data_IF_176774102212
#
_entry.id   IF_176774102212
#
_cell.length_a   1.000
_cell.length_b   1.000
_cell.length_c   1.000
_cell.angle_alpha   90.00
_cell.angle_beta   90.00
_cell.angle_gamma   90.00
#
_symmetry.space_group_name_H-M   'P 1'
#
loop_
_entity.id
_entity.type
_entity.pdbx_description
1 polymer ?
#
# COMPACT_ATOMS: atom_id res chain seq x y z
N UNK A 1 8.77 10.69 -28.77
CA UNK A 1 8.61 10.58 -27.12
C UNK A 1 10.57 10.27 -26.75
N UNK A 2 10.86 11.32 -26.02
CA UNK A 2 11.86 11.54 -25.81
C UNK A 2 12.39 10.31 -24.35
N UNK A 3 13.13 8.83 -24.00
CA UNK A 3 13.34 8.53 -23.07
C UNK A 3 13.50 9.93 -21.67
N UNK A 4 13.17 9.40 -20.74
CA UNK A 4 12.89 9.72 -19.61
C UNK A 4 14.26 9.30 -19.47
N UNK A 5 15.34 10.81 -19.00
CA UNK A 5 16.71 9.93 -18.84
C UNK A 5 16.52 9.66 -17.10
N UNK A 6 16.60 8.80 -16.50
CA UNK A 6 16.70 7.57 -15.32
C UNK A 6 17.56 8.44 -14.70
N UNK A 7 16.82 9.47 -14.35
CA UNK A 7 17.55 10.32 -12.87
C UNK A 7 16.48 10.24 -11.69
N UNK A 8 16.93 8.91 -10.99
CA UNK A 8 16.25 8.50 -9.55
C UNK A 8 16.15 9.59 -8.49
N UNK A 9 16.78 10.01 -8.25
CA UNK A 9 17.45 11.37 -7.19
C UNK A 9 16.18 12.68 -7.59
N UNK A 10 15.83 12.90 -9.32
CA UNK A 10 14.74 13.49 -9.34
C UNK A 10 13.04 13.32 -9.40
N UNK A 11 13.21 11.77 -9.26
CA UNK A 11 12.27 11.05 -9.16
C UNK A 11 10.58 11.75 -8.11
N UNK A 12 9.63 12.01 -8.62
CA UNK A 12 8.73 12.18 -7.52
C UNK A 12 7.62 11.23 -7.34
N UNK A 13 6.99 11.38 -6.71
CA UNK A 13 5.76 10.21 -6.54
C UNK A 13 4.77 10.56 -6.18
N UNK A 14 3.37 9.92 -7.43
CA UNK A 14 2.07 10.86 -6.96
C UNK A 14 1.31 9.60 -7.10
N UNK A 15 0.48 9.18 -5.79
CA UNK A 15 -0.72 8.54 -5.58
C UNK A 15 -1.88 9.00 -5.48
N UNK A 16 -2.81 7.89 -6.78
CA UNK A 16 -4.28 8.59 -6.75
C UNK A 16 -4.70 8.56 -6.16
N UNK A 17 -6.40 8.71 -5.94
CA UNK A 17 -7.42 8.29 -5.04
C UNK A 17 -7.87 7.32 -5.38
N UNK A 18 -8.48 6.56 -4.54
CA UNK A 18 -8.80 5.24 -4.35
C UNK A 18 -9.75 4.52 -3.09
N UNK A 19 -10.30 5.70 -2.13
CA UNK A 19 -10.67 5.15 -1.30
C UNK A 19 -10.16 3.64 -0.78
N UNK A 20 -11.15 2.51 -0.59
CA UNK A 20 -10.54 1.50 0.35
C UNK A 20 -9.42 0.86 -0.24
N UNK A 21 -9.55 1.37 -1.96
CA UNK A 21 -8.10 0.52 -2.83
C UNK A 21 -6.98 1.24 -2.10
N UNK A 22 -6.68 1.96 -1.00
CA UNK A 22 -5.76 2.37 -0.18
C UNK A 22 -4.86 1.40 0.17
N UNK A 23 -5.35 -0.20 0.30
CA UNK A 23 -4.75 -1.31 1.02
C UNK A 23 -3.33 -1.73 -0.41
N UNK A 24 -3.43 -1.07 -1.91
CA UNK A 24 -2.54 -1.26 -2.72
C UNK A 24 -1.79 -0.91 -2.47
N UNK A 25 -1.51 0.64 -2.47
CA UNK A 25 -0.88 1.62 -2.20
C UNK A 25 -0.31 1.28 -0.69
N UNK A 26 -0.46 0.75 -0.13
CA UNK A 26 -0.39 0.53 1.08
C UNK A 26 1.24 -0.33 0.79
N UNK A 27 1.01 -1.51 -0.56
CA UNK A 27 1.91 -2.11 -0.89
C UNK A 27 2.93 -1.51 -1.53
N UNK A 28 2.65 -0.57 -2.37
CA UNK A 28 3.48 -0.30 -3.30
C UNK A 28 4.46 0.45 -2.49
N UNK A 29 3.90 1.45 -1.45
CA UNK A 29 4.88 1.82 -0.23
C UNK A 29 5.71 1.22 0.28
N UNK A 30 5.70 -0.26 0.82
CA UNK A 30 6.38 -1.28 1.10
C UNK A 30 7.20 -1.13 0.01
N UNK A 31 7.12 -2.00 -1.13
CA UNK A 31 8.07 -2.18 -2.06
C UNK A 31 9.12 -0.81 -2.07
N UNK A 32 8.67 0.06 -1.84
CA UNK A 32 9.44 1.34 -2.06
C UNK A 32 10.28 1.87 -1.06
N UNK A 33 9.66 1.77 0.15
CA UNK A 33 10.51 1.61 1.19
C UNK A 33 11.54 0.70 1.56
N UNK A 34 11.27 -0.64 0.96
CA UNK A 34 12.50 -1.76 0.63
C UNK A 34 13.34 -1.47 0.14
N UNK A 35 13.11 -1.05 -1.19
CA UNK A 35 14.13 -1.49 -2.33
C UNK A 35 14.83 -0.04 -2.62
N UNK A 36 13.54 0.78 -2.52
CA UNK A 36 14.16 2.19 -3.01
C UNK A 36 13.63 3.32 -1.85
N UNK A 37 14.88 3.48 -0.91
CA UNK A 37 13.96 4.21 0.12
C UNK A 37 14.33 6.00 0.14
N UNK A 38 15.40 6.30 -0.90
CA UNK A 38 15.38 7.42 -1.47
C UNK A 38 14.04 8.20 -2.41
N UNK A 39 13.20 7.49 -3.09
CA UNK A 39 12.62 7.71 -3.81
C UNK A 39 11.76 8.94 -2.51
N UNK A 40 11.55 8.23 -1.10
CA UNK A 40 10.93 8.71 -0.28
C UNK A 40 11.58 9.94 0.12
N UNK A 41 12.30 10.89 -0.59
CA UNK A 41 13.35 11.77 -0.04
C UNK A 41 13.17 13.15 -1.17
N UNK A 42 12.32 13.03 -1.97
CA UNK A 42 11.86 13.67 -2.87
C UNK A 42 10.34 14.19 -2.52
N UNK A 43 9.66 14.68 -3.62
CA UNK A 43 8.27 15.30 -3.62
C UNK A 43 7.74 13.99 -3.46
N UNK A 44 5.96 14.19 -2.81
CA UNK A 44 5.21 13.42 -3.04
C UNK A 44 3.73 13.99 -2.96
N UNK A 45 2.84 13.52 -3.98
CA UNK A 45 1.97 13.98 -4.08
C UNK A 45 0.58 13.20 -3.91
N UNK A 46 -0.60 13.60 -3.67
CA UNK A 46 -1.67 12.56 -3.75
C UNK A 46 -3.09 13.49 -3.12
N UNK A 47 -3.88 12.59 -4.08
CA UNK A 47 -5.64 12.92 -3.38
C UNK A 47 -5.83 11.84 -2.88
N UNK A 48 -7.13 12.23 -2.04
CA UNK A 48 -8.27 11.09 -1.14
C UNK A 48 -7.34 10.22 -0.77
N UNK A 49 -7.24 9.08 -0.31
CA UNK A 49 -7.30 8.30 0.36
C UNK A 49 -5.17 7.78 0.25
N UNK A 50 -5.04 8.43 -1.75
CA UNK A 50 -3.63 8.19 -1.68
C UNK A 50 -2.53 9.74 -0.76
N UNK A 51 -3.65 10.62 -0.48
CA UNK A 51 -2.96 11.54 0.18
C UNK A 51 -2.41 11.00 1.38
N UNK A 52 -3.28 9.86 2.26
CA UNK A 52 -2.80 9.37 3.24
C UNK A 52 -1.42 8.62 3.29
N UNK A 53 -1.88 7.78 2.23
CA UNK A 53 -0.57 6.99 2.00
C UNK A 53 1.13 7.90 1.53
N UNK A 54 0.53 8.88 0.84
CA UNK A 54 1.81 10.06 0.40
C UNK A 54 2.04 10.87 1.86
N UNK A 55 1.29 10.99 3.11
CA UNK A 55 1.80 11.62 4.04
C UNK A 55 2.01 10.36 5.34
N UNK A 56 1.68 9.09 4.91
CA UNK A 56 2.44 7.89 5.83
C UNK A 56 3.93 7.82 5.35
N UNK A 57 3.68 7.95 4.04
CA UNK A 57 5.45 7.41 3.35
C UNK A 57 6.25 8.63 3.38
N UNK A 58 5.93 10.04 3.64
CA UNK A 58 6.90 11.04 3.65
C UNK A 58 7.27 10.85 5.27
N UNK A 59 6.42 10.57 5.89
CA UNK A 59 6.87 10.92 7.55
C UNK A 59 7.34 9.66 8.11
N UNK A 60 7.39 8.61 7.46
CA UNK A 60 8.31 7.46 6.91
C UNK A 60 7.55 6.37 8.41
N UNK A 61 5.74 6.81 8.68
CA UNK A 61 5.02 6.08 9.66
C UNK A 61 5.23 4.17 8.98
N UNK A 62 5.28 3.19 10.66
CA UNK A 62 5.88 1.50 9.89
C UNK A 62 4.72 1.11 9.08
N UNK A 63 5.06 0.84 7.59
CA UNK A 63 4.40 0.39 7.33
C UNK A 63 2.96 -0.83 7.32
N UNK A 64 3.33 -1.65 8.24
CA UNK A 64 2.50 -2.23 8.80
C UNK A 64 1.50 -2.26 10.32
N UNK A 65 1.98 -0.86 10.94
CA UNK A 65 1.07 -0.43 11.52
C UNK A 65 -0.22 0.04 10.34
N UNK A 66 0.77 1.26 9.26
CA UNK A 66 -0.32 1.80 8.21
C UNK A 66 -1.05 0.54 8.05
N UNK A 67 -1.04 -0.51 7.74
CA UNK A 67 -1.72 -2.06 7.03
C UNK A 67 -2.79 -2.13 7.41
N UNK A 68 -2.28 -2.68 9.23
CA UNK A 68 -3.51 -2.90 10.34
C UNK A 68 -4.71 -1.82 10.31
N UNK A 69 -4.07 -0.81 10.36
CA UNK A 69 -4.97 0.60 10.36
C UNK A 69 -5.92 0.57 9.51
N UNK A 70 -5.99 0.47 8.37
CA UNK A 70 -6.25 0.40 6.73
C UNK A 70 -7.54 -1.12 7.11
N UNK A 71 -6.86 -2.15 7.34
CA UNK A 71 -7.62 -3.40 7.62
C UNK A 71 -8.77 -3.48 8.70
N UNK A 72 -8.43 -2.64 10.11
CA UNK A 72 -9.53 -1.80 10.97
C UNK A 72 -10.57 -1.42 10.55
N UNK A 73 -9.87 -0.48 9.55
CA UNK A 73 -11.23 0.70 8.74
C UNK A 73 -12.18 0.07 8.04
N UNK A 74 -11.24 -1.07 7.15
CA UNK A 74 -11.98 -1.36 6.40
C UNK A 74 -12.91 -2.86 7.62
N UNK A 75 -12.65 -3.25 8.09
CA UNK A 75 -13.34 -3.89 9.08
C UNK A 75 -14.82 -2.88 9.91
N UNK A 76 -14.21 -2.03 10.17
CA UNK A 76 -15.28 -1.15 10.59
C UNK A 76 -16.03 -0.69 9.76
N UNK A 77 -16.11 -0.77 8.54
CA UNK A 77 -16.60 -0.15 7.50
C UNK A 77 -17.95 -1.08 7.36
N UNK A 78 -17.73 -2.71 7.31
CA UNK A 78 -18.37 -3.91 6.70
C UNK A 78 -19.02 -3.97 7.99
N UNK A 79 -18.86 -4.30 9.41
CA UNK A 79 -19.46 -4.39 10.68
C UNK A 79 -20.53 -4.03 10.75
N UNK A 80 -20.90 -2.93 10.26
CA UNK A 80 -22.75 -2.34 10.05
C UNK A 80 -23.33 -2.69 8.92
N UNK A 81 -24.69 -2.78 9.14
CA UNK A 81 -25.79 -3.56 8.77
C UNK A 81 -25.65 -2.17 7.12
N UNK A 82 -25.62 -1.01 7.02
CA UNK A 82 -25.23 -0.67 5.81
C UNK A 82 -24.38 -0.32 5.61
N UNK A 83 -23.45 -0.95 6.01
CA UNK A 83 -21.47 -1.14 5.88
C UNK A 83 -21.11 0.36 5.90
N UNK A 84 -20.59 1.38 5.08
CA UNK A 84 -19.98 2.49 4.95
C UNK A 84 -20.94 4.02 5.47
N UNK A 85 -21.84 3.47 4.50
CA UNK A 85 -23.00 4.12 4.59
C UNK A 85 -23.91 4.16 5.88
N UNK A 86 -23.58 3.38 6.62
CA UNK A 86 -24.16 3.58 7.82
C UNK A 86 -24.16 5.10 8.60
N UNK A 87 -25.35 5.92 8.94
CA UNK A 87 -25.10 7.26 9.90
C UNK A 87 -24.85 7.03 10.77
N UNK A 88 -24.44 6.12 11.88
CA UNK A 88 -23.34 6.06 12.99
C UNK A 88 -22.16 6.04 12.55
N UNK A 89 -21.33 5.70 11.12
CA UNK A 89 -20.44 5.16 10.88
C UNK A 89 -19.48 6.91 10.10
N UNK A 90 -19.26 7.70 10.77
CA UNK A 90 -18.12 8.49 9.86
C UNK A 90 -16.84 8.13 9.99
N UNK A 91 -16.66 7.83 8.44
CA UNK A 91 -15.32 7.49 8.09
C UNK A 91 -14.01 8.24 7.94
N UNK A 92 -14.47 9.67 8.23
CA UNK A 92 -13.46 10.42 7.87
C UNK A 92 -13.50 10.79 9.56
N UNK A 93 -14.13 10.56 11.01
CA UNK A 93 -13.31 10.74 11.85
C UNK A 93 -12.61 9.64 12.14
N UNK A 94 -12.93 8.24 12.01
CA UNK A 94 -12.19 7.41 12.27
C UNK A 94 -11.07 7.41 11.58
N UNK A 95 -10.81 7.67 9.85
CA UNK A 95 -9.78 8.41 9.22
C UNK A 95 -8.68 8.91 10.40
N UNK A 96 -9.61 10.59 10.73
CA UNK A 96 -8.57 11.34 11.68
C UNK A 96 -7.91 10.82 12.87
N UNK A 97 -8.50 10.18 13.81
CA UNK A 97 -8.62 9.66 14.77
C UNK A 97 -7.35 8.87 14.82
N UNK A 98 -7.23 7.26 13.83
CA UNK A 98 -5.96 6.65 13.22
C UNK A 98 -4.67 7.48 12.86
N UNK A 99 -5.38 8.47 11.92
CA UNK A 99 -4.13 9.52 11.77
C UNK A 99 -3.50 10.30 12.69
N UNK A 100 -3.90 10.61 13.24
CA UNK A 100 -3.75 11.20 14.66
C UNK A 100 -2.52 10.56 15.50
N UNK A 101 -2.97 9.09 15.85
CA UNK A 101 -2.33 8.15 16.16
C UNK A 101 -1.24 7.91 16.15
N UNK A 102 -1.07 7.85 14.58
CA UNK A 102 0.27 7.66 13.75
C UNK A 102 1.40 8.78 13.57
N UNK A 103 0.75 9.63 13.43
CA UNK A 103 1.30 11.02 12.47
C UNK A 103 2.57 11.27 13.99
N UNK A 104 4.10 11.06 13.20
CA UNK A 104 4.78 11.89 14.27
C UNK A 104 4.18 13.37 14.56
N UNK A 105 4.63 13.82 15.95
CA UNK A 105 4.07 15.42 16.66
C UNK A 105 4.73 16.15 15.81
N UNK A 106 5.79 16.50 14.88
CA UNK A 106 6.24 17.55 14.29
C UNK A 106 5.98 16.55 12.49
N UNK A 107 5.26 15.93 12.07
CA UNK A 107 4.81 15.40 10.74
C UNK A 107 4.97 16.76 9.72
N UNK A 108 4.06 17.82 9.93
CA UNK A 108 3.91 18.95 9.35
C UNK A 108 5.07 19.35 8.64
N UNK A 109 6.40 19.57 9.92
CA UNK A 109 7.94 20.36 9.30
C UNK A 109 8.72 19.45 8.08
N UNK A 110 7.98 18.09 8.15
CA UNK A 110 8.71 17.04 6.90
C UNK A 110 7.84 17.18 5.85
N UNK A 111 6.50 17.44 5.96
CA UNK A 111 5.36 17.76 5.02
C UNK A 111 5.20 18.90 3.84
N UNK A 112 5.67 19.81 4.78
CA UNK A 112 5.58 21.32 4.12
C UNK A 112 7.16 21.48 2.89
N UNK A 113 6.00 21.95 2.06
CA UNK A 113 6.82 22.31 0.52
C UNK A 113 6.95 20.49 -0.40
N UNK A 114 7.40 19.55 0.66
CA UNK A 114 7.61 18.37 0.32
C UNK A 114 6.48 17.27 -0.60
N UNK A 115 5.11 17.50 0.58
CA UNK A 115 4.01 16.98 0.01
C UNK A 115 2.75 18.10 -0.35
N UNK A 116 2.10 17.27 -1.51
CA UNK A 116 1.60 17.91 -2.42
C UNK A 116 -0.10 17.17 -2.08
N UNK A 117 -1.28 17.94 -1.75
CA UNK A 117 -2.30 17.35 -1.53
C UNK A 117 -3.80 17.58 -2.74
N UNK A 118 -4.32 17.26 -3.15
CA UNK A 118 -5.11 17.63 -4.27
C UNK A 118 -6.79 17.79 -3.23
N UNK A 119 -7.09 18.92 -3.47
CA UNK A 119 -8.44 19.18 -2.84
C UNK A 119 -9.71 20.37 -4.00
N UNK A 120 -10.88 19.35 -3.89
CA UNK A 120 -11.66 20.19 -5.06
C UNK A 120 -12.32 21.43 -3.73
N UNK A 121 -12.28 22.53 -4.40
CA UNK A 121 -12.94 23.63 -3.60
C UNK A 121 -14.39 23.52 -3.96
N UNK A 122 -14.98 23.54 -2.67
CA UNK A 122 -16.41 23.79 -2.65
C UNK A 122 -17.67 24.34 -3.34
N UNK A 123 -17.49 25.72 -3.13
CA UNK A 123 -17.43 26.98 -3.82
C UNK A 123 -17.83 26.82 -5.50
N UNK A 124 -16.99 26.31 -6.03
CA UNK A 124 -16.51 26.63 -7.24
C UNK A 124 -15.97 25.50 -8.20
N UNK A 125 -16.11 24.08 -7.39
CA UNK A 125 -15.05 23.07 -8.15
C UNK A 125 -13.96 23.18 -8.55
N UNK A 126 -13.06 24.39 -8.29
CA UNK A 126 -11.61 24.22 -8.70
C UNK A 126 -10.87 23.34 -7.34
N UNK A 127 -9.99 22.91 -8.55
CA UNK A 127 -8.53 22.31 -7.78
C UNK A 127 -7.76 22.96 -7.23
N UNK A 128 -7.41 23.04 -6.00
CA UNK A 128 -6.27 23.58 -5.11
C UNK A 128 -5.49 22.62 -4.63
N UNK A 129 -4.27 23.09 -5.03
CA UNK A 129 -3.29 21.63 -4.61
C UNK A 129 -2.35 22.58 -3.46
N UNK A 130 -2.66 21.88 -2.14
CA UNK A 130 -2.05 22.43 -1.12
C UNK A 130 -0.37 22.04 -0.36
N UNK A 131 0.71 22.28 -0.34
CA UNK A 131 1.65 22.44 0.04
C UNK A 131 2.59 22.55 1.10
N UNK A 132 1.81 23.72 1.81
CA UNK A 132 2.17 24.48 3.10
C UNK A 132 1.42 24.27 4.36
N UNK A 133 2.01 23.59 5.18
CA UNK A 133 1.54 23.09 6.85
C UNK A 133 1.85 23.46 7.66
N UNK A 134 1.66 24.36 8.93
CA UNK A 134 2.25 25.37 9.52
C UNK A 134 2.21 24.02 10.94
N UNK A 135 0.87 23.01 11.00
CA UNK A 135 0.34 22.36 11.91
C UNK A 135 0.37 20.80 11.86
N UNK A 136 0.22 19.65 12.39
CA UNK A 136 0.13 18.82 12.35
C UNK A 136 -1.57 18.86 11.94
N UNK A 137 -2.49 19.65 12.52
CA UNK A 137 -3.74 19.72 13.01
C UNK A 137 -4.28 20.17 11.66
N UNK A 138 -3.41 21.04 10.70
CA UNK A 138 -3.29 21.94 9.32
C UNK A 138 -3.37 20.81 8.45
N UNK A 139 -1.84 19.79 8.14
CA UNK A 139 -1.51 18.80 7.49
C UNK A 139 -3.34 17.90 7.92
N UNK A 140 -3.71 17.46 8.55
CA UNK A 140 -4.69 16.60 8.83
C UNK A 140 -5.85 17.08 8.53
N UNK A 141 -6.21 18.13 9.06
CA UNK A 141 -7.25 19.15 7.77
C UNK A 141 -7.28 18.91 6.30
N UNK A 142 -6.16 19.34 5.65
CA UNK A 142 -5.77 18.97 4.38
C UNK A 142 -6.30 18.08 3.58
N UNK A 143 -5.79 16.67 4.32
CA UNK A 143 -5.80 15.40 4.03
C UNK A 143 -7.50 14.87 4.31
N UNK A 144 -8.15 15.51 5.53
CA UNK A 144 -9.13 15.24 5.53
C UNK A 144 -10.40 16.10 4.38
N UNK A 145 -10.26 17.08 4.35
CA UNK A 145 -10.65 17.86 2.90
C UNK A 145 -10.79 16.96 1.84
N UNK A 146 -9.62 15.90 1.75
CA UNK A 146 -9.03 15.29 0.06
C UNK A 146 -9.92 14.31 0.30
N UNK A 147 -10.18 13.86 1.19
CA UNK A 147 -11.11 12.59 1.44
C UNK A 147 -12.51 12.48 1.42
N UNK A 148 -12.87 13.86 1.51
CA UNK A 148 -14.65 14.04 1.55
C UNK A 148 -15.43 13.69 0.37
N UNK A 149 -15.52 12.73 0.63
CA UNK A 149 -16.86 12.44 -0.41
C UNK A 149 -18.28 12.90 -0.19
N UNK A 150 -18.89 13.93 -1.21
CA UNK A 150 -20.24 14.09 -0.41
C UNK A 150 -21.13 13.39 -0.37
N UNK A 151 -22.10 13.21 0.58
CA UNK A 151 -23.19 12.17 0.71
C UNK A 151 -22.19 11.00 1.15
N UNK A 152 -21.24 10.57 0.37
CA UNK A 152 -20.70 9.40 1.01
C UNK A 152 -20.46 9.81 2.63
N UNK A 153 -19.39 10.50 2.67
CA UNK A 153 -18.55 10.75 3.95
C UNK A 153 -19.51 11.61 5.07
N UNK A 154 -21.23 12.36 4.42
CA UNK A 154 -21.88 13.36 5.14
C UNK A 154 -22.01 14.35 4.03
N UNK A 155 -23.17 15.48 4.63
CA UNK A 155 -23.52 16.24 3.87
C UNK A 155 -22.78 17.70 4.24
N UNK A 156 -22.10 17.83 5.17
CA UNK A 156 -21.33 19.16 5.48
C UNK A 156 -19.65 18.56 5.42
N UNK A 157 -19.03 19.68 4.10
CA UNK A 157 -17.73 19.81 3.48
C UNK A 157 -16.93 20.12 4.84
N UNK A 158 -15.97 19.39 5.27
CA UNK A 158 -14.57 19.75 6.24
C UNK A 158 -14.31 21.13 5.49
N UNK A 159 -13.40 22.12 6.23
CA UNK A 159 -12.61 23.33 6.12
C UNK A 159 -10.99 22.86 6.49
N UNK A 160 -10.74 23.83 5.06
CA UNK A 160 -9.36 24.14 5.38
C UNK A 160 -9.21 25.73 5.08
N UNK A 161 -7.86 25.98 6.06
CA UNK A 161 -7.84 27.85 6.47
C UNK A 161 -9.49 28.55 6.02
N UNK A 162 -10.19 28.11 6.62
CA UNK A 162 -11.47 28.71 6.67
C UNK A 162 -12.78 28.66 5.61
N UNK A 163 -11.85 27.95 4.12
CA UNK A 163 -12.92 27.56 2.93
C UNK A 163 -13.06 26.09 3.06
N UNK A 164 -14.19 25.91 2.62
CA UNK A 164 -14.78 24.05 2.27
C UNK A 164 -14.18 23.22 1.17
N UNK A 165 -13.79 22.39 1.55
CA UNK A 165 -13.45 21.82 0.68
C UNK A 165 -13.91 19.83 0.42
N UNK A 166 -13.67 19.75 -0.85
CA UNK A 166 -14.44 18.44 -0.98
C UNK A 166 -12.82 17.28 -1.56
N UNK A 167 -13.06 16.23 -2.02
CA UNK A 167 -12.31 14.91 -2.71
C UNK A 167 -11.56 15.68 -3.32
N UNK A 168 -10.30 15.58 -3.65
CA UNK A 168 -9.51 16.46 -4.96
C UNK A 168 -9.29 15.25 -5.75
N UNK A 169 -10.01 14.31 -5.70
CA UNK A 169 -10.05 13.38 -7.07
C UNK A 169 -11.77 13.64 -7.78
N UNK A 170 -11.92 14.77 -7.42
CA UNK A 170 -13.28 15.30 -8.44
C UNK A 170 -13.00 16.43 -9.52
N UNK A 171 -11.53 16.72 -8.88
CA UNK A 171 -10.73 17.78 -9.97
C UNK A 171 -9.44 17.33 -10.56
N UNK A 172 -8.71 16.93 -9.57
CA UNK A 172 -7.58 16.33 -9.70
C UNK A 172 -7.26 14.71 -9.09
N UNK A 173 -7.55 13.67 -9.38
CA UNK A 173 -7.01 12.51 -9.03
C UNK A 173 -5.98 11.75 -8.58
N UNK A 174 -4.95 12.15 -9.72
CA UNK A 174 -3.34 12.13 -10.05
C UNK A 174 -2.80 13.57 -9.61
N UNK A 175 -2.24 13.98 -9.17
CA UNK A 175 -1.67 15.14 -8.76
C UNK A 175 -0.18 15.08 -9.21
N UNK A 176 0.41 15.91 -10.30
CA UNK A 176 1.48 15.42 -10.79
C UNK A 176 2.39 17.30 -10.44
N UNK A 177 3.86 17.11 -10.11
CA UNK A 177 4.57 17.85 -9.80
C UNK A 177 5.32 18.57 -11.03
N UNK A 178 5.50 17.06 -11.77
CA UNK A 178 6.74 17.45 -13.45
C UNK A 178 6.71 16.13 -13.68
N UNK A 179 7.43 16.54 -15.00
CA UNK A 179 7.44 15.21 -16.05
C UNK A 179 8.33 13.87 -15.09
N UNK A 180 9.02 14.12 -14.35
CA UNK A 180 10.03 13.51 -13.45
C UNK A 180 8.49 12.88 -12.56
N UNK A 181 7.75 13.02 -12.27
CA UNK A 181 6.40 12.04 -11.37
C UNK A 181 6.31 11.00 -11.68
N UNK A 182 6.69 9.99 -10.72
CA UNK A 182 6.02 8.12 -11.09
C UNK A 182 4.68 8.33 -10.29
N UNK A 183 3.41 7.70 -11.26
CA UNK A 183 1.81 7.96 -10.87
C UNK A 183 2.24 6.34 -10.53
N UNK A 184 1.11 6.16 -9.31
CA UNK A 184 0.61 5.06 -8.76
C UNK A 184 -0.69 5.39 -8.93
N UNK A 185 -1.69 4.27 -9.45
CA UNK A 185 -3.03 4.55 -9.16
C UNK A 185 -2.94 2.54 -9.40
N UNK A 186 -4.07 2.18 -8.36
CA UNK A 186 -4.86 0.61 -8.03
C UNK A 186 -5.45 0.29 -9.46
N UNK A 187 -6.02 1.77 -10.24
CA UNK A 187 -6.77 0.91 -11.10
C UNK A 187 -6.08 0.82 -12.42
N UNK A 188 -5.79 -0.46 -13.34
CA UNK A 188 -5.49 -0.28 -15.06
C UNK A 188 -5.48 0.62 -15.66
N UNK A 189 -4.14 1.05 -16.18
CA UNK A 189 -4.45 2.07 -17.19
C UNK A 189 -3.03 2.94 -17.56
N UNK A 190 -2.71 3.88 -17.89
CA UNK A 190 -1.43 4.26 -18.53
C UNK A 190 -0.18 4.89 -17.02
N UNK A 191 -1.06 4.43 -15.87
CA UNK A 191 0.10 5.20 -14.56
C UNK A 191 1.14 4.27 -14.91
N UNK A 192 2.52 4.58 -13.78
CA UNK A 192 3.78 3.61 -14.32
C UNK A 192 3.86 2.57 -13.33
N UNK A 193 2.54 2.57 -12.13
CA UNK A 193 2.45 1.95 -11.37
C UNK A 193 1.17 1.40 -11.20
N UNK A 194 0.77 0.31 -11.74
CA UNK A 194 -1.00 -0.05 -12.57
C UNK A 194 -0.85 -1.29 -12.32
N UNK A 195 -1.89 -2.10 -12.24
CA UNK A 195 -2.41 -3.58 -12.57
C UNK A 195 -2.32 -3.45 -14.05
N UNK A 196 -1.73 -4.70 -14.51
CA UNK A 196 -1.17 -4.82 -15.56
C UNK A 196 -2.61 -5.30 -16.62
N UNK A 197 -3.49 -5.61 -16.21
CA UNK A 197 -4.82 -6.07 -16.64
C UNK A 197 -4.47 -6.78 -18.47
N UNK A 198 -3.65 -7.37 -18.36
CA UNK A 198 -3.05 -8.15 -19.96
C UNK A 198 -4.09 -9.09 -20.59
N UNK A 199 -5.30 -9.44 -20.14
CA UNK A 199 -6.36 -10.42 -20.32
C UNK A 199 -7.02 -9.61 -21.07
N UNK A 200 -7.55 -8.35 -21.15
CA UNK A 200 -8.27 -7.46 -21.41
C UNK A 200 -7.80 -6.70 -23.08
N UNK A 201 -8.48 -7.21 -24.13
CA UNK A 201 -8.24 -6.80 -25.35
C UNK A 201 -8.58 -5.25 -25.31
N UNK A 202 -9.38 -4.39 -24.00
CA UNK A 202 -9.71 -2.70 -24.01
C UNK A 202 -8.60 -2.01 -24.42
N UNK A 203 -8.57 -1.67 -26.13
CA UNK A 203 -8.08 -0.60 -25.74
C UNK A 203 -9.01 0.66 -25.80
N UNK A 204 -9.68 1.08 -25.33
CA UNK A 204 -11.01 1.91 -24.86
C UNK A 204 -10.67 2.16 -23.16
N UNK A 205 -10.10 3.28 -22.90
CA UNK A 205 -9.85 4.04 -21.35
C UNK A 205 -10.62 5.36 -21.26
N UNK A 206 -10.96 5.35 -19.81
CA UNK A 206 -11.85 6.39 -19.71
C UNK A 206 -10.55 7.51 -18.51
N UNK A 207 -10.62 8.78 -18.80
CA UNK A 207 -9.69 9.82 -18.04
C UNK A 207 -10.50 10.01 -17.11
N UNK A 208 -10.51 10.00 -15.94
CA UNK A 208 -11.28 10.47 -14.59
C UNK A 208 -9.97 10.79 -13.87
N UNK A 209 -10.61 12.73 -14.01
CA UNK A 209 -9.63 13.71 -12.56
C UNK A 209 -8.27 13.35 -13.50
N UNK A 210 -7.63 13.09 -14.36
CA UNK A 210 -5.82 12.93 -14.61
C UNK A 210 -5.52 11.39 -14.52
N UNK A 211 -6.21 10.76 -13.96
CA UNK A 211 -6.13 9.64 -13.63
C UNK A 211 -6.59 7.70 -15.14
N UNK A 212 -5.86 7.84 -15.71
CA UNK A 212 -6.41 7.19 -17.14
C UNK A 212 -6.88 5.31 -16.49
N UNK A 213 -7.79 5.55 -16.92
CA UNK A 213 -8.50 4.23 -16.29
C UNK A 213 -9.05 3.12 -17.25
N UNK A 214 -8.61 2.21 -17.79
CA UNK A 214 -9.11 0.89 -19.00
C UNK A 214 -10.45 0.73 -19.00
N UNK A 215 -11.24 0.00 -19.57
CA UNK A 215 -12.85 -0.44 -19.53
C UNK A 215 -12.51 -1.81 -19.72
N UNK A 216 -12.31 -2.35 -17.88
CA UNK A 216 -12.29 -3.85 -18.14
C UNK A 216 -13.22 -4.06 -16.45
N UNK A 217 -13.38 -5.11 -17.12
CA UNK A 217 -14.01 -6.05 -15.85
C UNK A 217 -13.60 -6.06 -14.86
N UNK A 218 -12.15 -6.07 -14.67
CA UNK A 218 -11.04 -5.91 -13.13
C UNK A 218 -11.07 -4.80 -12.79
N UNK A 219 -11.73 -3.36 -13.53
CA UNK A 219 -11.41 -2.10 -13.42
C UNK A 219 -12.96 -2.00 -12.74
N UNK A 220 -13.85 -2.41 -12.86
CA UNK A 220 -15.10 -2.13 -12.95
C UNK A 220 -15.00 -3.14 -11.30
N UNK A 221 -14.60 -3.72 -11.39
CA UNK A 221 -14.54 -4.53 -9.47
C UNK A 221 -13.85 -3.91 -8.71
N UNK A 222 -12.70 -3.36 -8.88
CA UNK A 222 -11.97 -1.77 -8.28
C UNK A 222 -12.41 -0.83 -8.31
N UNK A 223 -13.42 -0.27 -8.89
CA UNK A 223 -14.32 0.84 -8.94
C UNK A 223 -14.94 0.83 -7.64
N UNK A 224 -16.02 -0.37 -7.48
CA UNK A 224 -16.98 -0.75 -6.84
C UNK A 224 -16.10 -1.12 -5.17
N UNK A 225 -15.10 -1.55 -5.42
CA UNK A 225 -14.12 -1.45 -3.96
C UNK A 225 -13.36 -0.19 -3.11
N UNK A 226 -13.46 0.87 -4.29
CA UNK A 226 -13.16 1.96 -4.11
C UNK A 226 -13.95 2.81 -3.01
N UNK A 227 -15.37 2.32 -3.17
CA UNK A 227 -16.77 3.12 -2.36
C UNK A 227 -16.89 1.64 -1.46
N UNK A 228 -16.56 0.58 -1.87
CA UNK A 228 -17.61 -0.49 -1.16
C UNK A 228 -16.26 -1.48 0.18
N UNK A 229 -16.38 -1.72 1.15
CA UNK A 229 -15.02 -2.54 1.74
C UNK A 229 -14.96 -3.59 1.62
N UNK A 230 -13.13 -3.74 0.79
CA UNK A 230 -13.06 -5.37 0.10
C UNK A 230 -13.20 -6.57 1.42
N UNK A 231 -13.55 -7.65 0.80
CA UNK A 231 -13.00 -8.74 2.14
C UNK A 231 -11.42 -8.51 2.47
N UNK A 232 -11.03 -9.09 3.84
CA UNK A 232 -9.52 -9.15 4.10
C UNK A 232 -8.97 -9.68 3.38
N UNK A 233 -9.32 -10.87 2.23
CA UNK A 233 -8.49 -11.76 1.43
C UNK A 233 -8.68 -10.92 0.20
N UNK A 234 -9.30 -10.52 -0.23
CA UNK A 234 -9.10 -9.22 -1.34
C UNK A 234 -8.22 -8.12 -0.89
N UNK A 235 -8.07 -7.84 0.11
CA UNK A 235 -7.40 -6.37 0.29
C UNK A 235 -5.94 -6.84 0.20
N UNK A 236 -5.26 -8.45 1.05
CA UNK A 236 -4.09 -9.17 0.83
C UNK A 236 -3.98 -9.08 -0.44
N UNK A 237 -4.83 -9.74 -1.50
CA UNK A 237 -4.67 -9.64 -2.71
C UNK A 237 -3.82 -8.44 -3.17
N UNK A 238 -4.84 -7.45 -3.18
CA UNK A 238 -4.57 -6.49 -3.62
C UNK A 238 -3.21 -5.50 -3.32
N UNK A 239 -2.74 -5.86 -1.83
CA UNK A 239 -1.85 -5.40 -1.56
C UNK A 239 -0.41 -5.99 -2.06
N UNK A 240 -0.49 -7.52 -1.75
CA UNK A 240 0.51 -8.06 -2.94
C UNK A 240 0.38 -7.69 -4.68
N UNK A 241 -0.13 -7.33 -4.92
CA UNK A 241 -0.56 -6.79 -6.50
C UNK A 241 0.83 -5.55 -6.38
N UNK A 242 -0.16 -4.65 -5.26
CA UNK A 242 0.44 -3.44 -5.28
C UNK A 242 2.19 -3.52 -5.43
N UNK A 243 2.57 -4.34 -4.24
CA UNK A 243 3.76 -4.64 -4.43
C UNK A 243 4.61 -5.08 -5.13
N UNK A 244 4.38 -6.04 -5.98
CA UNK A 244 4.76 -6.64 -7.26
C UNK A 244 4.74 -5.66 -8.44
N UNK A 245 3.19 -4.94 -8.63
CA UNK A 245 3.88 -3.82 -9.87
C UNK A 245 4.64 -2.77 -9.42
N UNK A 246 5.18 -2.72 -8.06
CA UNK A 246 6.39 -1.34 -7.99
C UNK A 246 7.46 -2.15 -8.02
N UNK A 247 7.88 -3.31 -7.70
CA UNK A 247 8.73 -4.00 -7.79
C UNK A 247 9.43 -4.23 -9.17
N UNK A 248 8.19 -4.57 -9.99
CA UNK A 248 7.85 -4.50 -11.68
C UNK A 248 8.65 -2.93 -11.73
N UNK A 249 8.02 -2.19 -11.47
CA UNK A 249 8.73 -0.92 -12.20
C UNK A 249 9.95 -0.17 -11.46
N UNK A 250 10.29 -0.34 -10.31
CA UNK A 250 11.95 -0.21 -9.60
C UNK A 250 12.90 -1.16 -10.67
N UNK A 251 12.83 -2.50 -11.35
CA UNK A 251 13.33 -3.35 -11.82
C UNK A 251 13.79 -2.63 -12.99
N UNK A 252 12.68 -2.31 -13.64
CA UNK A 252 12.62 -1.86 -15.25
C UNK A 252 13.34 -0.16 -15.03
N UNK A 253 12.89 0.57 -14.37
CA UNK A 253 13.28 2.19 -14.15
C UNK A 253 14.32 2.51 -13.18
N UNK A 254 14.66 1.69 -12.58
CA UNK A 254 15.56 2.20 -11.19
C UNK A 254 16.57 1.35 -11.03
N UNK A 255 16.70 0.30 -11.80
CA UNK A 255 17.72 -1.21 -11.61
C UNK A 255 19.07 -0.42 -13.17
N UNK A 256 18.40 -0.11 -13.81
CA UNK A 256 19.84 0.17 -14.93
C UNK A 256 20.48 1.74 -14.58
N UNK A 257 19.99 2.38 -12.95
CA UNK A 257 21.06 4.02 -12.77
C UNK A 257 21.51 3.61 -11.57
N UNK A 258 21.02 2.49 -10.71
CA UNK A 258 22.30 1.86 -9.60
C UNK A 258 23.34 1.47 -9.70
N UNK A 259 24.01 1.77 -10.84
CA UNK A 259 25.18 0.89 -11.42
C UNK A 259 26.66 1.17 -10.99
N UNK A 260 26.17 2.33 -9.55
CA UNK A 260 27.91 2.91 -9.06
C UNK A 260 27.62 1.92 -6.95
N UNK A 261 26.99 1.73 -6.60
CA UNK A 261 26.80 1.41 -5.04
C UNK A 261 26.68 0.34 -4.40
N UNK A 262 25.68 -0.66 -5.56
CA UNK A 262 25.13 -1.82 -4.52
C UNK A 262 24.38 -2.48 -5.97
N UNK A 263 24.39 -3.71 -6.09
CA UNK A 263 23.58 -4.96 -6.76
C UNK A 263 22.06 -5.07 -5.97
N UNK A 264 21.43 -4.63 -6.87
CA UNK A 264 20.10 -4.55 -6.86
C UNK A 264 19.86 -5.46 -7.95
N UNK A 265 19.74 -7.18 -7.62
CA UNK A 265 19.80 -8.11 -8.66
C UNK A 265 18.24 -8.22 -9.02
N UNK A 266 18.31 -8.74 -10.41
CA UNK A 266 16.65 -9.47 -10.38
C UNK A 266 15.95 -9.47 -9.68
N UNK A 267 14.23 -9.55 -9.74
CA UNK A 267 13.49 -10.20 -8.63
C UNK A 267 14.05 -11.61 -8.64
N UNK A 268 14.75 -12.63 -9.16
CA UNK A 268 15.15 -13.83 -9.34
C UNK A 268 15.80 -13.97 -8.28
N UNK A 269 16.84 -13.21 -8.36
CA UNK A 269 17.92 -13.28 -7.25
C UNK A 269 17.68 -12.18 -5.90
N UNK A 270 16.57 -11.49 -6.17
CA UNK A 270 16.26 -11.04 -4.65
C UNK A 270 15.58 -12.65 -3.84
N UNK A 271 14.74 -13.11 -4.38
CA UNK A 271 14.43 -14.31 -4.02
C UNK A 271 15.40 -14.99 -3.47
N UNK A 272 16.23 -15.20 -4.05
CA UNK A 272 17.52 -16.65 -3.59
C UNK A 272 18.08 -15.56 -2.80
N UNK A 273 18.12 -14.20 -2.59
CA UNK A 273 19.40 -13.73 -1.03
C UNK A 273 18.46 -13.97 -0.35
N UNK A 274 16.96 -13.46 -0.30
CA UNK A 274 16.17 -13.74 1.02
C UNK A 274 15.97 -15.17 1.64
N UNK A 275 16.07 -16.34 0.80
CA UNK A 275 16.28 -17.64 1.17
C UNK A 275 17.55 -17.91 1.24
N UNK A 276 18.45 -17.64 1.07
CA UNK A 276 20.02 -17.60 1.61
C UNK A 276 20.08 -16.94 2.81
N UNK A 277 19.41 -15.68 3.23
CA UNK A 277 19.23 -14.92 4.75
C UNK A 277 18.49 -15.41 5.51
N UNK A 278 17.34 -16.48 5.67
CA UNK A 278 16.90 -17.45 6.11
C UNK A 278 17.29 -18.57 6.79
N UNK A 279 18.15 -19.39 5.58
CA UNK A 279 18.95 -20.29 6.06
C UNK A 279 19.99 -20.07 6.91
N UNK A 280 20.70 -18.91 6.58
CA UNK A 280 21.99 -18.57 7.85
C UNK A 280 20.90 -17.98 9.31
N UNK A 281 19.98 -17.78 9.12
CA UNK A 281 19.33 -17.15 10.60
C UNK A 281 18.84 -18.52 11.57
N UNK A 282 18.65 -19.41 11.00
CA UNK A 282 18.32 -21.03 11.37
C UNK A 282 19.45 -21.51 12.37
N UNK A 283 20.47 -20.69 12.02
CA UNK A 283 22.29 -21.58 12.73
C UNK A 283 22.40 -20.80 13.74
N UNK A 284 21.81 -20.56 15.02
CA UNK A 284 22.49 -19.90 16.04
C UNK A 284 21.77 -20.88 17.36
N UNK A 285 22.28 -21.74 17.55
CA UNK A 285 22.54 -22.39 18.88
C UNK A 285 23.06 -21.56 19.75
N UNK A 286 22.66 -21.48 20.86
CA UNK A 286 23.27 -20.35 21.69
C UNK A 286 24.41 -21.75 22.76
N UNK A 287 25.76 -21.42 22.54
CA UNK A 287 26.70 -22.24 23.56
C UNK A 287 26.71 -21.68 25.02
N UNK A 288 26.27 -23.16 25.66
CA UNK A 288 26.10 -22.34 27.20
C UNK A 288 27.55 -22.60 27.38
N UNK A 289 27.57 -21.31 28.41
CA UNK A 289 28.92 -21.60 29.04
C UNK A 289 29.64 -22.36 29.82
N UNK A 290 30.53 -23.00 29.20
CA UNK A 290 30.92 -23.93 30.24
C UNK A 290 32.52 -23.87 30.65
N UNK A 291 32.52 -23.79 31.94
CA UNK A 291 33.23 -23.68 32.84
C UNK A 291 34.87 -23.87 32.27
N UNK A 292 35.78 -23.11 32.81
CA UNK A 292 37.02 -23.56 32.16
C UNK A 292 37.91 -24.34 33.03
N UNK A 293 38.51 -25.16 32.85
CA UNK A 293 39.28 -26.06 33.41
C UNK A 293 40.66 -26.36 32.49
N UNK A 294 42.07 -25.84 33.24
CA UNK A 294 43.30 -25.64 32.78
C UNK A 294 43.55 -26.97 32.55
N UNK A 295 44.12 -27.90 31.71
CA UNK A 295 45.36 -28.62 31.20
C UNK A 295 44.51 -29.55 30.17
N UNK A 296 44.82 -28.68 28.52
CA UNK A 296 44.87 -30.34 27.47
C UNK A 296 45.90 -29.57 26.18
N UNK A 297 46.35 -30.32 25.36
CA UNK A 297 47.26 -29.86 24.35
C UNK A 297 46.96 -29.25 23.05
N UNK A 298 47.58 -27.89 22.79
CA UNK A 298 47.07 -27.13 21.73
C UNK A 298 46.94 -28.03 20.74
N UNK A 299 46.24 -27.96 19.80
CA UNK A 299 46.53 -28.72 18.22
C UNK A 299 46.37 -27.02 16.92
N UNK A 300 47.33 -27.28 16.20
CA UNK A 300 47.89 -26.17 15.09
C UNK A 300 46.77 -25.49 14.50
N UNK A 301 47.18 -23.93 14.08
CA UNK A 301 46.03 -23.26 13.61
C UNK A 301 46.43 -24.02 12.04
N UNK A 302 45.25 -24.14 11.31
CA UNK A 302 45.03 -24.44 9.74
C UNK A 302 44.81 -22.87 9.52
N UNK A 303 45.39 -22.26 8.76
CA UNK A 303 45.28 -20.68 8.14
C UNK A 303 44.54 -20.82 6.84
N UNK A 304 43.28 -20.65 6.37
CA UNK A 304 42.50 -21.08 4.94
C UNK A 304 42.15 -19.72 5.09
N UNK A 305 43.32 -19.54 3.80
CA UNK A 305 42.48 -18.00 3.20
C UNK A 305 41.24 -18.42 2.19
N UNK A 306 40.31 -18.12 2.64
CA UNK A 306 39.60 -18.21 1.12
C UNK A 306 39.13 -16.42 0.88
N UNK A 307 40.23 -16.40 -0.51
CA UNK A 307 39.54 -15.47 -1.36
C UNK A 307 38.24 -15.33 -1.62
N UNK A 308 37.82 -13.85 -1.90
CA UNK A 308 36.90 -13.90 -1.55
C UNK A 308 36.63 -13.71 -3.68
N UNK A 309 36.40 -14.91 -4.04
CA UNK A 309 36.17 -15.33 -5.37
C UNK A 309 35.13 -14.02 -6.04
N UNK A 310 34.95 -12.81 -6.66
CA UNK A 310 33.87 -12.09 -7.33
C UNK A 310 33.12 -12.79 -7.92
N UNK A 311 32.30 -13.37 -7.30
CA UNK A 311 30.96 -13.60 -8.49
C UNK A 311 30.32 -12.44 -9.31
N UNK A 312 30.96 -12.70 -10.58
CA UNK A 312 30.32 -11.86 -11.43
C UNK A 312 28.90 -12.43 -11.85
N UNK A 313 27.55 -11.44 -11.25
CA UNK A 313 26.66 -11.72 -11.58
C UNK A 313 26.34 -12.16 -13.27
N UNK A 314 26.15 -13.74 -13.68
CA UNK A 314 25.36 -13.33 -15.00
C UNK A 314 23.93 -13.31 -15.51
N UNK A 315 24.02 -11.67 -14.79
CA UNK A 315 22.52 -11.23 -14.98
C UNK A 315 22.06 -10.43 -16.83
N UNK A 316 22.94 -10.84 -17.36
CA UNK A 316 22.39 -10.16 -18.61
C UNK A 316 21.07 -10.19 -19.62
N UNK A 317 20.12 -12.22 -19.05
CA UNK A 317 19.49 -12.46 -19.00
C UNK A 317 18.07 -11.94 -18.64
N UNK A 318 18.33 -11.15 -17.55
CA UNK A 318 17.13 -10.77 -17.06
C UNK A 318 16.11 -9.42 -17.52
N UNK A 319 16.94 -8.91 -18.19
CA UNK A 319 15.94 -7.40 -18.32
C UNK A 319 14.93 -7.73 -19.55
N UNK A 320 14.84 -9.03 -20.08
CA UNK A 320 13.98 -9.37 -21.33
C UNK A 320 12.60 -10.36 -21.22
N UNK A 321 12.61 -10.69 -20.52
CA UNK A 321 11.86 -12.22 -20.36
C UNK A 321 10.02 -12.08 -20.01
N UNK A 322 9.24 -11.94 -20.21
CA UNK A 322 7.68 -11.82 -19.77
C UNK A 322 7.62 -13.30 -18.55
N UNK A 323 8.61 -13.41 -18.28
CA UNK A 323 8.99 -14.56 -17.16
C UNK A 323 8.37 -14.42 -15.99
N UNK A 324 8.64 -13.25 -15.77
CA UNK A 324 8.08 -11.99 -14.08
C UNK A 324 7.46 -12.74 -13.15
N UNK A 325 6.23 -13.41 -13.72
CA UNK A 325 4.90 -14.08 -13.15
C UNK A 325 5.25 -15.56 -12.36
N UNK A 326 6.82 -16.42 -12.28
CA UNK A 326 6.70 -17.81 -11.86
C UNK A 326 7.52 -17.63 -11.24
N UNK A 327 8.08 -16.49 -10.53
CA UNK A 327 8.85 -16.43 -9.50
C UNK A 327 8.57 -15.69 -8.13
N UNK A 328 8.22 -16.52 -6.77
CA UNK A 328 7.66 -16.82 -5.65
C UNK A 328 7.97 -15.34 -5.33
N UNK A 329 7.30 -14.35 -5.59
CA UNK A 329 7.56 -12.79 -4.59
C UNK A 329 6.79 -12.63 -3.79
N UNK A 330 6.16 -14.06 -3.28
CA UNK A 330 5.44 -13.94 -1.72
C UNK A 330 6.79 -14.29 -1.00
N UNK A 331 7.82 -15.04 -1.25
CA UNK A 331 9.18 -14.84 -0.65
C UNK A 331 9.67 -13.32 -0.28
N UNK A 332 9.66 -12.72 -1.69
CA UNK A 332 10.07 -11.25 -0.91
C UNK A 332 9.72 -10.26 -0.27
N UNK A 333 7.96 -10.53 -0.05
CA UNK A 333 6.88 -9.98 0.54
C UNK A 333 7.67 -9.83 1.95
N UNK A 334 7.11 -8.76 2.37
CA UNK A 334 7.53 -8.27 3.91
C UNK A 334 6.62 -9.01 4.82
N UNK A 335 7.65 -9.83 5.39
CA UNK A 335 7.29 -10.82 6.65
C UNK A 335 6.09 -10.13 7.91
N UNK A 336 6.61 -8.91 7.91
CA UNK A 336 5.62 -7.94 8.99
C UNK A 336 4.30 -7.82 8.51
N UNK A 337 4.29 -7.70 7.09
CA UNK A 337 2.76 -7.36 6.50
C UNK A 337 1.66 -8.66 6.43
N UNK A 338 2.83 -9.71 5.95
CA UNK A 338 2.05 -11.32 6.26
C UNK A 338 1.46 -11.53 7.80
N UNK A 339 2.05 -11.52 8.62
CA UNK A 339 1.68 -11.12 9.84
C UNK A 339 0.44 -10.34 10.03
N UNK A 340 0.26 -9.14 9.85
CA UNK A 340 -0.53 -8.05 9.84
C UNK A 340 -1.62 -8.96 8.83
N UNK A 341 -1.94 -9.55 8.17
CA UNK A 341 -3.02 -9.79 7.42
C UNK A 341 -3.50 -11.30 8.14
N UNK A 342 -2.05 -11.82 8.54
CA UNK A 342 -2.48 -13.24 9.68
C UNK A 342 -3.67 -13.00 10.91
N UNK A 343 -3.09 -12.14 11.45
CA UNK A 343 -3.90 -11.25 12.64
C UNK A 343 -5.05 -10.88 11.98
N UNK A 344 -5.53 -10.36 10.92
CA UNK A 344 -6.55 -9.79 10.72
C UNK A 344 -7.82 -10.75 10.41
N UNK A 345 -6.95 -12.06 9.24
CA UNK A 345 -7.96 -13.15 8.92
C UNK A 345 -8.44 -14.04 10.19
N UNK A 346 -7.27 -13.98 11.32
CA UNK A 346 -7.71 -14.37 13.02
C UNK A 346 -8.95 -13.92 13.83
N UNK A 347 -8.47 -12.48 13.08
CA UNK A 347 -9.92 -11.85 14.00
C UNK A 347 -11.57 -11.70 13.31
N UNK A 348 -11.27 -12.00 11.95
CA UNK A 348 -12.58 -12.18 11.34
C UNK A 348 -12.90 -13.59 11.42
N UNK A 349 -12.45 -14.52 11.49
CA UNK A 349 -12.45 -16.06 11.57
C UNK A 349 -13.18 -16.06 13.05
N UNK A 350 -12.65 -15.09 14.35
CA UNK A 350 -13.14 -15.27 15.41
C UNK A 350 -14.35 -14.32 15.64
N UNK A 351 -14.86 -13.41 15.17
CA UNK A 351 -15.86 -12.34 14.53
C UNK A 351 -17.08 -14.16 13.92
N UNK A 352 -16.82 -14.14 13.00
CA UNK A 352 -17.85 -15.25 12.56
C UNK A 352 -18.33 -16.20 13.07
N UNK A 353 -16.59 -17.06 14.01
CA UNK A 353 -17.71 -18.03 15.11
C UNK A 353 -18.48 -17.69 16.26
N UNK A 354 -18.23 -16.35 16.65
CA UNK A 354 -18.84 -15.62 17.72
C UNK A 354 -20.27 -15.57 17.11
N UNK A 355 -20.71 -14.72 15.75
CA UNK A 355 -21.64 -14.80 15.06
C UNK A 355 -22.46 -15.94 15.12
N UNK A 356 -21.84 -16.89 14.55
CA UNK A 356 -22.37 -18.35 14.45
C UNK A 356 -23.15 -18.81 15.65
N UNK A 357 -22.28 -18.48 17.01
CA UNK A 357 -22.64 -18.91 18.41
C UNK A 357 -24.31 -18.81 18.47
N UNK A 358 -24.89 -17.82 17.77
CA UNK A 358 -26.31 -17.73 17.96
C UNK A 358 -27.03 -18.78 17.09
N UNK A 359 -27.70 -19.28 17.73
CA UNK A 359 -28.54 -20.13 16.86
C UNK A 359 -29.40 -19.95 15.38
N UNK A 360 -29.72 -18.70 15.38
CA UNK A 360 -30.52 -17.81 14.32
C UNK A 360 -29.16 -17.31 13.14
N UNK A 361 -27.81 -17.16 13.62
CA UNK A 361 -27.10 -17.49 12.29
C UNK A 361 -26.75 -18.73 11.97
N UNK A 362 -26.74 -20.06 12.78
CA UNK A 362 -26.59 -21.08 12.55
C UNK A 362 -27.72 -22.03 11.32
N UNK A 363 -29.11 -21.45 12.07
CA UNK A 363 -29.77 -21.80 10.51
C UNK A 363 -29.99 -21.24 9.64
N UNK A 364 -29.58 -20.11 9.42
CA UNK A 364 -29.52 -19.87 8.06
C UNK A 364 -28.22 -20.16 7.12
N UNK A 365 -27.58 -20.10 8.19
CA UNK A 365 -26.04 -20.83 7.09
C UNK A 365 -26.31 -22.28 6.70
N UNK A 366 -27.31 -23.50 7.54
CA UNK A 366 -27.75 -24.49 6.99
C UNK A 366 -28.90 -24.10 6.19
N UNK A 367 -29.59 -23.32 6.17
CA UNK A 367 -31.28 -23.56 5.26
C UNK A 367 -30.44 -22.83 3.92
N UNK A 368 -29.14 -21.44 4.10
CA UNK A 368 -28.63 -21.41 2.68
C UNK A 368 -27.92 -22.13 1.60
N UNK A 369 -27.16 -23.62 2.93
CA UNK A 369 -25.90 -24.30 2.26
C UNK A 369 -24.88 -23.39 1.68
N UNK A 370 -24.29 -22.30 2.43
CA UNK A 370 -23.27 -21.59 2.07
C UNK A 370 -22.27 -22.01 3.23
N UNK A 371 -20.87 -22.58 2.64
CA UNK A 371 -19.49 -22.63 3.75
C UNK A 371 -19.04 -21.56 4.08
N UNK A 372 -19.16 -20.39 3.91
CA UNK A 372 -18.60 -19.39 4.08
C UNK A 372 -20.14 -18.18 3.37
N UNK A 373 -20.59 -18.07 4.22
CA UNK A 373 -22.10 -16.85 3.84
C UNK A 373 -21.12 -15.60 4.15
N UNK A 374 -21.26 -14.92 2.96
CA UNK A 374 -20.89 -13.80 2.78
C UNK A 374 -21.16 -12.03 3.08
N UNK A 375 -20.40 -11.58 3.98
CA UNK A 375 -21.31 -11.07 4.95
C UNK A 375 -22.33 -10.02 4.09
N UNK A 376 -22.31 -9.91 3.34
CA UNK A 376 -23.51 -9.04 2.17
C UNK A 376 -24.78 -10.14 2.59
N UNK A 377 -24.94 -11.36 2.76
CA UNK A 377 -25.61 -12.13 2.78
C UNK A 377 -26.58 -12.40 4.09
N UNK A 378 -25.43 -12.25 5.04
CA UNK A 378 -25.71 -11.85 6.40
C UNK A 378 -26.89 -11.11 6.93
N UNK A 379 -26.65 -10.00 6.72
CA UNK A 379 -27.12 -8.47 6.25
C UNK A 379 -28.86 -8.62 6.05
N UNK A 380 -28.99 -9.62 5.11
CA UNK A 380 -30.34 -9.55 4.52
C UNK A 380 -31.37 -10.43 5.67
N UNK A 381 -30.63 -11.47 6.54
CA UNK A 381 -31.30 -12.11 7.31
C UNK A 381 -31.49 -11.28 8.57
N UNK A 382 -31.00 -10.50 8.85
CA UNK A 382 -31.33 -9.48 10.43
C UNK A 382 -32.31 -8.38 10.34
N UNK A 383 -33.36 -8.69 8.81
CA UNK A 383 -34.19 -7.69 8.96
C UNK A 383 -35.63 -8.69 9.77
N UNK A 384 -35.54 -7.69 10.85
CA UNK A 384 -37.04 -7.77 11.81
C UNK A 384 -36.76 -6.68 12.32
#
# INVERSE_FOLDING_TARGET
>A
MAMVKCSPERMNLSFSGCGFLCIYHAGVAAAIKEYAPYLTQNKISGASAGAIVAAGLMTNICISQATSTILRVVTQARSRALGPLHPAFNLLAVCREQLEAMLPADAYKTCTGRLQISLTRWRDNKNVVVTEYNSNEELMDAIMCSCFIPIYCGMTPPKYRGEAYIDGGFTDNQPSYDDHTVTVSPFSGESDICPPDWDSASFFGISFSRTSIRFTTRNLFRLTACLMPPSTEDCSKMCLQGFEDALRFLTKNVCHVVLSLAMAPCIRCLTIQTNVDEELGEVYIPQEERQFSPNGPRPRKRTTTMSKKRMESECDTCCESEHMYNTAVSDVFPSLLTKTFDEAFAAEESYFKYLLSFRVFRFARTALGLGKLPWDMLIILTKK
#
